data_IF_552469744288
#
_entry.id   IF_552469744288
#
_cell.length_a   1.000
_cell.length_b   1.000
_cell.length_c   1.000
_cell.angle_alpha   90.00
_cell.angle_beta   90.00
_cell.angle_gamma   90.00
#
_symmetry.space_group_name_H-M   'P 1'
#
loop_
_entity.id
_entity.type
_entity.pdbx_description
1 polymer ?
#
# COMPACT_ATOMS: atom_id res chain seq x y z
N UNK A 1 7.01 -41.39 36.29
CA UNK A 1 6.93 -39.94 36.58
C UNK A 1 7.46 -38.94 36.10
N UNK A 2 7.32 -38.95 34.64
CA UNK A 2 8.28 -38.02 34.10
C UNK A 2 7.13 -37.58 32.83
N UNK A 3 7.08 -36.05 32.72
CA UNK A 3 6.39 -35.04 32.26
C UNK A 3 6.69 -35.20 30.89
N UNK A 4 5.37 -35.05 29.99
CA UNK A 4 5.63 -34.65 28.19
C UNK A 4 5.39 -32.87 28.21
N UNK A 5 6.36 -32.61 27.89
CA UNK A 5 6.60 -31.35 27.53
C UNK A 5 6.37 -31.15 25.83
N UNK A 6 5.15 -31.11 25.26
CA UNK A 6 4.74 -30.85 24.01
C UNK A 6 5.23 -29.46 23.51
N UNK A 7 6.46 -29.33 23.12
CA UNK A 7 6.50 -28.13 22.27
C UNK A 7 5.92 -27.77 21.04
N UNK A 8 4.88 -27.30 21.68
CA UNK A 8 3.94 -26.61 20.38
C UNK A 8 4.80 -25.20 20.27
N UNK A 9 5.18 -25.37 18.91
CA UNK A 9 5.80 -24.19 18.28
C UNK A 9 4.75 -23.65 17.59
N UNK A 10 4.04 -22.59 18.18
CA UNK A 10 3.14 -21.70 16.79
C UNK A 10 4.17 -21.11 16.16
N UNK A 11 4.27 -21.64 15.07
CA UNK A 11 4.89 -20.66 13.86
C UNK A 11 3.66 -19.78 13.67
N UNK A 12 4.36 -18.87 14.20
CA UNK A 12 3.90 -17.20 13.63
C UNK A 12 4.23 -17.39 11.96
N UNK A 13 3.05 -16.89 11.01
CA UNK A 13 3.42 -17.53 9.82
C UNK A 13 3.60 -15.62 9.68
N UNK A 14 5.02 -15.83 9.50
CA UNK A 14 5.49 -14.92 8.92
C UNK A 14 4.52 -14.12 7.67
N UNK A 15 4.04 -13.45 7.18
CA UNK A 15 3.43 -12.63 5.98
C UNK A 15 4.31 -13.19 4.95
N UNK A 16 4.28 -13.92 3.93
CA UNK A 16 4.57 -14.33 3.16
C UNK A 16 5.29 -13.82 2.48
N UNK A 17 7.02 -13.57 1.92
CA UNK A 17 7.40 -12.64 1.00
C UNK A 17 7.02 -11.85 -0.28
N UNK A 18 5.51 -11.60 -0.13
CA UNK A 18 5.37 -10.62 -1.18
C UNK A 18 5.93 -9.56 -1.66
N UNK A 19 6.00 -9.76 -2.79
CA UNK A 19 7.12 -8.76 -3.61
C UNK A 19 6.17 -7.44 -3.31
N UNK A 20 7.28 -6.07 -3.14
CA UNK A 20 6.90 -5.07 -2.86
C UNK A 20 5.69 -4.54 -3.69
N UNK A 21 4.63 -4.32 -3.04
CA UNK A 21 3.47 -3.38 -4.51
C UNK A 21 4.28 -2.30 -4.98
N UNK A 22 5.49 -1.39 -4.68
CA UNK A 22 6.20 -0.48 -5.11
C UNK A 22 7.17 -1.05 -6.67
N UNK A 23 7.60 -2.32 -6.27
CA UNK A 23 8.20 -2.95 -7.30
C UNK A 23 7.31 -3.30 -8.41
N UNK A 24 6.16 -3.66 -7.91
CA UNK A 24 4.43 -4.16 -9.42
C UNK A 24 4.41 -2.90 -9.98
N UNK A 25 4.09 -1.89 -9.21
CA UNK A 25 3.88 -0.34 -9.51
C UNK A 25 4.93 0.01 -10.69
N UNK A 26 6.26 -0.07 -10.56
CA UNK A 26 7.24 0.49 -11.42
C UNK A 26 7.34 -0.44 -12.44
N UNK A 27 7.00 -1.79 -12.43
CA UNK A 27 7.06 -2.63 -13.65
C UNK A 27 6.00 -2.35 -14.90
N UNK A 28 4.28 -1.88 -13.74
CA UNK A 28 3.25 -1.53 -14.71
C UNK A 28 3.16 -0.68 -15.94
N UNK A 29 4.37 0.82 -14.68
CA UNK A 29 3.95 2.23 -15.22
C UNK A 29 5.26 2.74 -16.40
N UNK A 30 6.59 1.85 -15.41
CA UNK A 30 7.78 2.01 -15.93
C UNK A 30 8.93 3.15 -15.25
N UNK A 31 7.96 3.97 -14.31
CA UNK A 31 8.39 5.24 -13.71
C UNK A 31 8.16 5.05 -12.51
N UNK A 32 8.57 6.23 -11.81
CA UNK A 32 9.01 6.36 -10.59
C UNK A 32 7.47 7.22 -9.93
N UNK A 33 6.82 7.56 -10.90
CA UNK A 33 5.84 8.96 -10.87
C UNK A 33 4.48 8.50 -11.39
N UNK A 34 3.35 8.58 -10.45
CA UNK A 34 2.45 8.33 -10.87
C UNK A 34 1.75 9.68 -10.67
N UNK A 35 0.79 10.14 -12.56
CA UNK A 35 -0.26 10.54 -12.56
C UNK A 35 -1.15 10.62 -11.56
N UNK A 36 -2.14 11.58 -11.25
CA UNK A 36 -3.53 11.93 -10.47
C UNK A 36 -4.42 10.83 -11.12
N UNK A 37 -4.78 10.68 -12.30
CA UNK A 37 -5.20 9.39 -12.92
C UNK A 37 -5.07 8.06 -12.57
N UNK A 38 -3.61 7.78 -12.29
CA UNK A 38 -3.19 6.62 -12.45
C UNK A 38 -3.52 6.28 -10.62
N UNK A 39 -2.94 7.31 -10.14
CA UNK A 39 -3.26 7.44 -8.46
C UNK A 39 -4.54 6.93 -8.46
N UNK A 40 -5.42 7.82 -8.48
CA UNK A 40 -6.74 7.62 -8.50
C UNK A 40 -7.70 6.04 -8.93
N UNK A 41 -7.15 5.26 -9.79
CA UNK A 41 -7.09 3.87 -10.83
C UNK A 41 -6.89 3.18 -9.31
N UNK A 42 -5.38 3.13 -9.08
CA UNK A 42 -4.69 2.26 -7.90
C UNK A 42 -5.56 2.30 -6.61
N UNK A 43 -5.82 3.68 -6.48
CA UNK A 43 -6.93 3.81 -5.12
C UNK A 43 -7.76 3.72 -4.70
N UNK A 44 -8.49 2.95 -6.06
CA UNK A 44 -10.25 2.60 -5.89
C UNK A 44 -11.15 3.74 -6.33
N UNK A 45 -10.43 4.89 -6.26
CA UNK A 45 -11.36 5.94 -6.34
C UNK A 45 -11.78 7.36 -7.86
N UNK A 46 -12.75 8.44 -7.76
CA UNK A 46 -12.69 8.79 -9.12
C UNK A 46 -11.92 10.26 -8.65
N UNK A 47 -10.78 10.42 -10.01
CA UNK A 47 -10.18 11.87 -10.11
C UNK A 47 -10.35 12.59 -9.06
N UNK A 48 -11.62 13.28 -9.35
CA UNK A 48 -12.29 14.10 -8.63
C UNK A 48 -11.95 14.38 -7.12
N UNK A 49 -12.66 13.16 -6.92
CA UNK A 49 -12.92 12.97 -5.25
C UNK A 49 -10.71 12.97 -5.14
N UNK A 50 -10.39 11.84 -5.24
CA UNK A 50 -8.77 12.54 -5.05
C UNK A 50 -8.32 13.89 -4.98
N UNK A 51 -8.56 14.57 -6.32
CA UNK A 51 -8.63 16.03 -5.67
C UNK A 51 -9.04 16.46 -4.91
N UNK A 52 -10.05 16.62 -4.25
CA UNK A 52 -10.99 17.01 -3.12
C UNK A 52 -10.34 16.53 -2.29
N UNK A 53 -10.17 15.32 -1.74
CA UNK A 53 -9.26 14.61 -0.51
C UNK A 53 -7.83 15.34 -0.82
N UNK A 54 -7.06 15.45 -1.69
CA UNK A 54 -5.98 16.18 -1.49
C UNK A 54 -6.11 18.23 -1.41
N UNK A 55 -7.05 18.86 -1.78
CA UNK A 55 -7.74 20.17 -1.14
C UNK A 55 -7.45 20.16 0.22
N UNK A 56 -8.24 18.89 0.54
CA UNK A 56 -8.71 18.86 1.95
C UNK A 56 -7.45 18.53 2.88
N UNK A 57 -6.09 17.95 2.17
CA UNK A 57 -5.31 17.42 3.44
C UNK A 57 -5.68 16.00 3.65
N UNK A 58 -6.36 15.48 2.90
CA UNK A 58 -6.91 13.96 3.67
C UNK A 58 -6.39 12.74 2.65
N UNK A 59 -5.75 13.24 1.91
CA UNK A 59 -4.98 12.75 0.80
C UNK A 59 -4.33 11.63 1.50
N UNK A 60 -4.14 10.23 1.34
CA UNK A 60 -3.90 9.40 2.43
C UNK A 60 -2.21 8.92 1.46
N UNK A 61 -1.83 9.45 0.29
CA UNK A 61 -0.27 9.00 -0.35
C UNK A 61 0.30 10.71 -0.62
N UNK A 62 1.24 10.88 0.06
CA UNK A 62 1.74 12.21 -0.10
C UNK A 62 2.29 12.57 -1.77
N UNK A 63 1.48 13.50 -2.28
CA UNK A 63 1.68 14.78 -3.27
C UNK A 63 2.88 15.40 -3.69
N UNK A 64 3.14 15.56 -4.82
CA UNK A 64 3.83 16.75 -4.96
C UNK A 64 3.36 17.13 -6.58
N UNK A 65 4.09 19.27 -6.90
CA UNK A 65 3.87 19.51 -7.93
C UNK A 65 4.86 19.64 -8.42
N UNK A 66 5.17 19.25 -9.96
CA UNK A 66 5.99 19.73 -10.67
C UNK A 66 5.67 20.04 -11.79
N UNK A 67 5.90 21.44 -12.01
CA UNK A 67 5.32 22.58 -12.89
C UNK A 67 4.03 23.01 -12.67
N UNK A 68 3.42 22.36 -13.75
CA UNK A 68 1.41 22.45 -13.49
C UNK A 68 0.84 21.48 -13.45
N UNK A 69 1.72 20.10 -13.30
CA UNK A 69 1.03 18.50 -12.86
C UNK A 69 1.51 18.41 -11.42
N UNK A 70 0.63 17.55 -11.22
CA UNK A 70 0.76 16.88 -9.63
C UNK A 70 1.35 15.18 -9.98
N UNK A 71 1.80 14.91 -8.98
CA UNK A 71 2.46 13.35 -9.03
C UNK A 71 2.20 12.60 -7.31
N UNK A 72 1.94 11.45 -7.64
CA UNK A 72 2.87 10.81 -6.68
C UNK A 72 4.35 9.73 -7.06
N UNK A 73 5.24 9.30 -5.70
CA UNK A 73 5.75 9.06 -5.60
C UNK A 73 5.24 7.57 -5.63
N UNK A 74 5.99 6.31 -6.57
CA UNK A 74 5.57 4.83 -6.63
C UNK A 74 5.90 4.04 -5.28
N UNK A 75 7.07 5.11 -4.62
CA UNK A 75 7.06 4.12 -3.08
C UNK A 75 6.04 4.33 -2.09
N UNK A 76 5.63 5.54 -2.16
CA UNK A 76 4.79 5.90 -0.98
C UNK A 76 3.71 5.20 -1.22
N UNK A 77 2.89 4.96 -2.88
CA UNK A 77 2.07 4.67 -2.97
C UNK A 77 1.92 3.35 -3.10
N UNK A 78 3.18 2.42 -2.98
CA UNK A 78 3.90 1.30 -3.00
C UNK A 78 3.07 0.87 -1.21
N UNK A 79 3.83 1.49 -0.28
CA UNK A 79 3.83 1.36 1.32
C UNK A 79 2.58 1.59 1.31
N UNK A 80 1.48 2.39 1.20
CA UNK A 80 0.36 2.85 1.73
C UNK A 80 -0.47 1.54 1.25
N UNK A 81 -0.16 1.04 0.07
CA UNK A 81 -0.72 -0.37 -0.49
C UNK A 81 -1.10 -1.52 0.20
N UNK A 82 0.80 -1.69 0.63
CA UNK A 82 1.45 -2.80 1.32
C UNK A 82 1.13 -2.45 3.14
N UNK A 83 0.38 -1.55 3.28
CA UNK A 83 0.16 -1.21 4.69
C UNK A 83 -1.49 -1.74 4.74
N UNK A 84 -2.20 -1.14 4.40
CA UNK A 84 -3.45 -1.55 3.83
C UNK A 84 -3.82 -2.95 3.69
N UNK A 85 -3.08 -3.68 2.78
CA UNK A 85 -2.87 -5.41 2.66
C UNK A 85 -3.01 -6.02 4.27
N UNK A 86 -2.05 -5.42 4.97
CA UNK A 86 -1.03 -6.03 6.13
C UNK A 86 -2.67 -5.59 7.39
N UNK A 87 -3.08 -4.74 7.67
CA UNK A 87 -4.16 -4.25 8.19
C UNK A 87 -5.74 -4.81 7.58
N UNK A 88 -5.69 -5.18 6.63
CA UNK A 88 -6.83 -6.09 5.84
C UNK A 88 -6.60 -8.09 6.20
N UNK A 89 -5.54 -7.86 6.41
CA UNK A 89 -5.37 -9.39 6.73
C UNK A 89 -5.19 -9.86 8.44
N UNK A 90 -5.00 -8.97 9.00
CA UNK A 90 -5.49 -9.07 10.70
C UNK A 90 -6.56 -8.85 10.97
N UNK A 91 -7.67 -8.15 10.40
CA UNK A 91 -9.23 -8.16 10.32
C UNK A 91 -9.27 -9.30 9.75
N UNK A 92 -9.20 -10.37 9.23
CA UNK A 92 -9.73 -11.48 8.66
C UNK A 92 -9.42 -12.53 9.73
N UNK A 93 -8.63 -12.38 10.48
CA UNK A 93 -7.98 -13.21 11.38
C UNK A 93 -8.97 -13.37 12.60
N UNK A 94 -9.84 -12.34 12.54
CA UNK A 94 -10.43 -12.23 13.81
C UNK A 94 -12.05 -12.35 13.89
#
# INVERSE_FOLDING_TARGET
MVERIRETGHISAAPAATASTAIILYMRYGRMRLTMSELAAELGIKEGSLRNLISDDKCAVATYTEGRNRYADVRAVGEYLDQRYREASLISER
#
